data_IF_684377249982
#
_entry.id   IF_684377249982
#
_cell.length_a   1.000
_cell.length_b   1.000
_cell.length_c   1.000
_cell.angle_alpha   90.00
_cell.angle_beta   90.00
_cell.angle_gamma   90.00
#
_symmetry.space_group_name_H-M   'P 1'
#
loop_
_entity.id
_entity.type
_entity.pdbx_description
1 polymer ?
#
# COMPACT_ATOMS: atom_id res chain seq x y z
N UNK A 1 -13.87 -24.68 -78.28
CA UNK A 1 -13.85 -25.20 -76.61
C UNK A 1 -13.02 -24.32 -75.86
N UNK A 2 -13.20 -23.59 -75.18
CA UNK A 2 -12.87 -22.52 -74.27
C UNK A 2 -13.05 -22.74 -72.83
N UNK A 3 -12.22 -23.62 -72.26
CA UNK A 3 -12.26 -23.24 -70.63
C UNK A 3 -11.83 -22.17 -69.95
N UNK A 4 -12.67 -21.46 -69.17
CA UNK A 4 -11.82 -20.34 -68.48
C UNK A 4 -11.92 -21.23 -67.13
N UNK A 5 -10.34 -20.65 -66.74
CA UNK A 5 -9.93 -20.91 -65.20
C UNK A 5 -10.27 -19.90 -64.25
N UNK A 6 -11.49 -19.85 -64.02
CA UNK A 6 -11.42 -18.45 -62.55
C UNK A 6 -10.79 -18.85 -61.40
N UNK A 7 -9.26 -18.45 -61.20
CA UNK A 7 -9.04 -18.05 -60.04
C UNK A 7 -9.38 -17.33 -58.95
N UNK A 8 -10.34 -17.92 -57.70
CA UNK A 8 -11.32 -17.45 -57.03
C UNK A 8 -9.51 -17.01 -55.70
N UNK A 9 -8.65 -15.31 -55.61
CA UNK A 9 -7.90 -15.29 -54.74
C UNK A 9 -8.63 -15.11 -53.59
N UNK A 10 -8.38 -15.53 -52.23
CA UNK A 10 -8.94 -15.53 -51.42
C UNK A 10 -8.41 -13.96 -50.77
N UNK A 11 -8.90 -12.92 -50.28
CA UNK A 11 -7.82 -12.04 -49.50
C UNK A 11 -8.40 -12.12 -48.33
N UNK A 12 -7.19 -13.32 -47.25
CA UNK A 12 -7.27 -13.16 -45.74
C UNK A 12 -7.01 -11.97 -45.63
N UNK A 13 -7.99 -11.54 -45.14
CA UNK A 13 -7.74 -9.85 -44.17
C UNK A 13 -7.34 -10.33 -42.63
N UNK A 14 -5.71 -10.57 -42.16
CA UNK A 14 -5.64 -10.41 -40.73
C UNK A 14 -6.09 -9.12 -39.94
N UNK A 15 -6.87 -9.45 -39.40
CA UNK A 15 -7.24 -8.29 -38.38
C UNK A 15 -6.21 -8.38 -36.85
N UNK A 16 -5.20 -7.84 -37.26
CA UNK A 16 -4.37 -7.45 -36.37
C UNK A 16 -5.32 -7.25 -35.05
N UNK A 17 -5.55 -7.91 -34.07
CA UNK A 17 -6.30 -7.40 -32.91
C UNK A 17 -4.74 -6.67 -31.93
N UNK A 18 -4.66 -5.52 -32.45
CA UNK A 18 -3.99 -5.20 -31.24
C UNK A 18 -4.57 -5.19 -30.08
N UNK A 19 -3.78 -6.57 -29.01
CA UNK A 19 -3.96 -6.77 -27.37
C UNK A 19 -3.15 -5.40 -26.97
N UNK A 20 -4.58 -4.31 -27.03
CA UNK A 20 -4.01 -3.31 -25.47
C UNK A 20 -3.78 -4.09 -24.44
N UNK A 21 -2.46 -3.36 -23.89
CA UNK A 21 -2.26 -3.95 -22.68
C UNK A 21 -3.58 -4.08 -21.66
N UNK A 22 -3.68 -5.09 -21.07
CA UNK A 22 -4.27 -5.35 -19.89
C UNK A 22 -4.24 -4.48 -18.91
N UNK A 23 -4.19 -3.55 -18.60
CA UNK A 23 -4.22 -2.46 -17.32
C UNK A 23 -4.15 -3.17 -16.37
N UNK A 24 -3.68 -3.80 -15.21
CA UNK A 24 -3.76 -4.68 -14.55
C UNK A 24 -5.15 -4.27 -13.55
N UNK A 25 -5.01 -2.82 -13.14
CA UNK A 25 -5.95 -2.25 -12.33
C UNK A 25 -6.43 -1.12 -13.05
N UNK A 26 -7.32 0.17 -12.36
CA UNK A 26 -7.80 1.31 -12.75
C UNK A 26 -7.14 2.36 -12.64
N UNK A 27 -6.48 2.89 -13.32
CA UNK A 27 -5.20 3.88 -13.11
C UNK A 27 -6.06 5.25 -13.05
N UNK A 28 -6.82 5.39 -14.07
CA UNK A 28 -7.61 6.96 -13.93
C UNK A 28 -9.25 6.15 -13.33
N UNK A 29 -9.61 7.00 -12.59
CA UNK A 29 -11.09 6.23 -11.76
C UNK A 29 -12.10 7.44 -12.53
N UNK A 30 -13.10 7.10 -13.60
CA UNK A 30 -14.30 7.59 -13.68
C UNK A 30 -15.33 8.00 -12.32
N UNK A 31 -15.73 9.37 -12.81
CA UNK A 31 -16.51 9.85 -11.67
C UNK A 31 -17.64 8.27 -11.32
N UNK A 32 -18.01 7.75 -11.90
CA UNK A 32 -19.00 6.72 -11.41
C UNK A 32 -17.73 5.43 -10.17
N UNK A 33 -16.58 4.89 -11.23
CA UNK A 33 -15.88 4.80 -10.09
C UNK A 33 -15.86 4.89 -8.63
N UNK A 34 -15.40 6.41 -8.58
CA UNK A 34 -15.61 7.03 -7.40
C UNK A 34 -16.63 6.84 -6.75
N UNK A 35 -17.69 7.38 -7.02
CA UNK A 35 -19.02 7.08 -6.47
C UNK A 35 -18.87 5.91 -5.89
N UNK A 36 -18.93 4.36 -6.54
CA UNK A 36 -19.27 2.86 -6.20
C UNK A 36 -18.25 3.22 -5.11
N UNK A 37 -17.34 3.27 -5.28
CA UNK A 37 -15.94 3.41 -3.99
C UNK A 37 -16.13 3.62 -3.03
N UNK A 38 -16.95 5.16 -3.25
CA UNK A 38 -17.22 5.84 -1.60
C UNK A 38 -18.73 5.05 -0.96
N UNK A 39 -19.57 4.54 -1.76
CA UNK A 39 -21.16 3.91 -1.26
C UNK A 39 -20.03 2.39 -0.82
N UNK A 40 -19.44 1.85 -1.27
CA UNK A 40 -18.65 0.80 -0.62
C UNK A 40 -17.87 1.09 0.58
N UNK A 41 -17.36 2.45 0.94
CA UNK A 41 -16.33 2.45 2.06
C UNK A 41 -17.72 2.84 3.45
N UNK A 42 -18.86 3.81 2.68
CA UNK A 42 -19.74 3.98 3.47
C UNK A 42 -20.18 3.12 4.41
N UNK A 43 -20.41 1.86 4.03
CA UNK A 43 -20.79 0.95 4.30
C UNK A 43 -20.51 0.20 5.32
N UNK A 44 -18.92 -0.01 5.55
CA UNK A 44 -17.76 -0.34 6.47
C UNK A 44 -18.56 -1.57 7.44
N UNK A 45 -18.98 -2.85 6.54
CA UNK A 45 -19.30 -3.88 6.95
C UNK A 45 -18.23 -5.03 6.34
N UNK A 46 -18.32 -6.13 6.45
CA UNK A 46 -18.17 -7.26 6.24
C UNK A 46 -17.48 -7.51 4.44
N UNK A 47 -18.26 -7.12 3.87
CA UNK A 47 -18.05 -6.91 1.92
C UNK A 47 -16.78 -5.78 2.35
N UNK A 48 -16.65 -4.55 2.88
CA UNK A 48 -15.73 -3.58 2.78
C UNK A 48 -14.57 -4.15 3.11
N UNK A 49 -14.39 -4.65 3.97
CA UNK A 49 -13.31 -5.53 5.15
C UNK A 49 -13.15 -6.64 3.79
N UNK A 50 -13.92 -7.54 3.14
CA UNK A 50 -13.22 -8.53 2.39
C UNK A 50 -12.59 -8.19 1.31
N UNK A 51 -13.05 -6.52 0.70
CA UNK A 51 -12.09 -6.23 -0.21
C UNK A 51 -11.02 -5.77 -0.46
N UNK A 52 -10.47 -5.81 1.14
CA UNK A 52 -9.14 -5.20 1.67
C UNK A 52 -8.13 -6.45 1.90
N UNK A 53 -8.82 -7.73 1.71
CA UNK A 53 -8.29 -8.95 1.97
C UNK A 53 -6.97 -8.84 0.88
N UNK A 54 -7.26 -9.08 -0.65
CA UNK A 54 -6.05 -9.50 -1.21
C UNK A 54 -5.01 -8.08 -1.06
N UNK A 55 -5.23 -6.49 -0.35
CA UNK A 55 -4.98 -5.47 -0.49
C UNK A 55 -3.66 -5.81 0.96
N UNK A 56 -3.56 -6.89 1.54
CA UNK A 56 -3.06 -6.50 2.76
C UNK A 56 -2.50 -7.74 2.61
N UNK A 57 -1.14 -7.81 3.23
CA UNK A 57 -0.04 -9.05 3.64
C UNK A 57 0.34 -8.58 5.35
N UNK A 58 -0.17 -9.67 5.91
CA UNK A 58 0.30 -9.77 7.49
C UNK A 58 1.21 -11.20 7.46
N UNK A 59 2.48 -10.39 8.53
CA UNK A 59 3.49 -10.91 8.07
C UNK A 59 3.64 -11.63 9.83
N UNK A 60 4.46 -12.46 10.28
CA UNK A 60 4.90 -13.28 11.05
C UNK A 60 5.94 -12.10 12.37
N UNK A 61 5.57 -12.33 13.39
CA UNK A 61 5.78 -11.63 14.99
C UNK A 61 7.53 -12.69 15.15
N UNK A 62 8.55 -11.56 15.27
CA UNK A 62 9.94 -12.21 15.56
C UNK A 62 10.11 -12.80 17.09
N UNK A 63 10.61 -12.70 17.21
CA UNK A 63 11.26 -12.93 18.74
C UNK A 63 11.52 -11.58 19.43
N UNK A 64 12.02 -10.72 18.70
CA UNK A 64 12.47 -9.27 19.55
C UNK A 64 12.96 -8.78 18.53
N UNK A 65 13.09 -7.24 18.51
CA UNK A 65 13.17 -6.01 17.87
C UNK A 65 12.07 -5.09 17.19
N UNK A 66 12.16 -4.07 16.53
CA UNK A 66 11.39 -3.73 15.71
C UNK A 66 11.03 -4.50 14.17
N UNK A 67 10.16 -5.04 13.63
CA UNK A 67 9.91 -5.50 12.58
C UNK A 67 8.66 -5.47 11.72
N UNK A 68 8.31 -5.80 10.62
CA UNK A 68 7.07 -5.16 9.74
C UNK A 68 5.84 -6.39 10.23
N UNK A 69 4.66 -5.56 10.51
CA UNK A 69 3.81 -6.67 10.86
C UNK A 69 2.57 -6.49 9.88
N UNK A 70 2.50 -5.43 9.22
CA UNK A 70 1.41 -5.72 7.73
C UNK A 70 2.28 -4.52 6.93
N UNK A 71 2.10 -5.04 5.38
CA UNK A 71 1.87 -4.18 3.94
C UNK A 71 0.88 -4.89 3.13
N UNK A 72 0.02 -3.24 2.97
CA UNK A 72 -0.81 -2.97 2.33
C UNK A 72 -0.25 -2.31 1.21
N UNK A 73 -0.76 -2.60 -0.86
CA UNK A 73 -0.72 -2.04 -1.09
C UNK A 73 -2.05 -1.46 -2.21
N UNK A 74 -2.46 -0.31 -2.06
CA UNK A 74 -3.25 0.03 -2.39
C UNK A 74 -3.80 0.77 -3.55
N UNK A 75 -4.46 0.50 -4.36
CA UNK A 75 -4.73 0.94 -5.65
C UNK A 75 -5.06 2.36 -5.91
N UNK A 76 -5.62 3.53 -6.92
CA UNK A 76 -6.43 4.56 -6.64
C UNK A 76 -7.90 4.24 -5.80
N UNK A 77 -7.91 3.46 -6.71
CA UNK A 77 -9.80 2.73 -6.31
C UNK A 77 -9.83 2.28 -4.23
N UNK A 78 -9.03 1.67 -3.81
CA UNK A 78 -9.07 1.00 -2.45
C UNK A 78 -8.58 2.59 -1.71
N UNK A 79 -7.69 3.33 -2.22
CA UNK A 79 -7.70 4.33 -1.05
C UNK A 79 -8.84 5.63 -1.40
N UNK A 80 -9.52 5.04 -2.11
CA UNK A 80 -11.20 5.94 -1.83
C UNK A 80 -11.73 5.08 -1.07
N UNK A 81 -12.08 3.66 -1.40
CA UNK A 81 -13.08 2.86 -0.10
C UNK A 81 -12.17 3.33 1.16
N UNK A 82 -10.78 3.41 1.52
CA UNK A 82 -10.78 3.65 2.70
C UNK A 82 -10.69 4.55 3.58
N UNK A 83 -10.44 6.07 2.46
CA UNK A 83 -11.11 7.24 2.93
C UNK A 83 -11.95 7.29 3.70
N UNK A 84 -13.30 7.01 2.52
CA UNK A 84 -14.56 6.54 2.69
C UNK A 84 -14.91 5.59 3.86
N UNK A 85 -14.77 4.79 4.46
CA UNK A 85 -14.81 4.23 5.38
C UNK A 85 -14.19 4.73 6.93
N UNK A 86 -13.61 5.36 6.82
CA UNK A 86 -12.70 6.43 8.18
C UNK A 86 -13.14 7.35 8.52
N UNK A 87 -13.97 8.31 7.38
CA UNK A 87 -15.05 9.48 7.83
C UNK A 87 -16.71 9.18 7.62
N UNK A 88 -16.83 9.14 8.80
CA UNK A 88 -18.11 8.56 8.86
C UNK A 88 -18.93 9.92 9.52
N UNK A 89 -19.04 11.05 8.92
CA UNK A 89 -19.60 12.29 9.47
C UNK A 89 -18.81 13.01 8.39
N UNK A 90 -20.42 13.97 7.72
CA UNK A 90 -20.02 15.18 6.23
C UNK A 90 -19.10 14.87 5.00
N UNK A 91 -18.54 14.09 4.60
CA UNK A 91 -18.14 13.21 3.63
C UNK A 91 -19.33 12.53 2.84
N UNK A 92 -18.88 13.03 1.66
CA UNK A 92 -19.69 12.88 0.37
C UNK A 92 -19.37 12.31 -0.89
N UNK A 93 -19.84 11.89 -1.21
CA UNK A 93 -19.66 11.45 -3.13
C UNK A 93 -18.89 12.53 -3.84
N UNK A 94 -19.10 13.59 -3.41
CA UNK A 94 -18.92 14.73 -4.40
C UNK A 94 -17.71 15.37 -4.15
N UNK A 95 -17.43 14.93 -2.51
CA UNK A 95 -16.49 15.21 -1.34
C UNK A 95 -14.99 14.27 -2.08
N UNK A 96 -15.35 13.29 -2.02
CA UNK A 96 -14.75 12.01 -2.73
C UNK A 96 -14.36 12.19 -3.45
N UNK A 97 -14.81 12.87 -4.71
CA UNK A 97 -14.55 12.85 -6.03
C UNK A 97 -13.22 14.24 -6.06
N UNK A 98 -13.52 15.24 -5.35
CA UNK A 98 -12.53 16.36 -5.38
C UNK A 98 -11.34 15.87 -4.74
N UNK A 99 -11.49 15.01 -3.48
CA UNK A 99 -10.15 14.89 -2.64
C UNK A 99 -9.07 13.64 -3.64
N UNK A 100 -10.13 12.78 -4.63
CA UNK A 100 -9.46 11.70 -5.36
C UNK A 100 -8.75 12.94 -6.63
N UNK A 101 -9.64 13.77 -7.38
CA UNK A 101 -8.69 15.05 -8.36
C UNK A 101 -7.89 15.54 -7.52
N UNK A 102 -8.14 15.82 -6.13
CA UNK A 102 -6.87 16.23 -5.55
C UNK A 102 -5.58 15.70 -5.30
N UNK A 103 -5.68 14.41 -5.09
CA UNK A 103 -4.96 13.56 -4.97
C UNK A 103 -3.77 12.78 -6.23
N UNK A 104 -5.07 12.67 -7.72
CA UNK A 104 -4.22 12.46 -8.47
C UNK A 104 -4.28 10.39 -8.27
N UNK A 105 -3.64 9.90 -9.66
CA UNK A 105 -3.35 8.53 -9.66
C UNK A 105 -2.04 8.44 -9.33
N UNK A 106 -2.30 7.47 -7.71
CA UNK A 106 -1.57 7.02 -6.91
C UNK A 106 -1.60 5.51 -6.49
N UNK A 107 -0.50 4.69 -6.44
CA UNK A 107 -0.33 3.73 -6.00
C UNK A 107 0.08 3.81 -4.59
N UNK A 108 0.06 3.38 -3.63
CA UNK A 108 0.00 4.07 -1.97
C UNK A 108 0.47 2.00 -1.46
N UNK A 109 2.18 2.21 -0.87
CA UNK A 109 2.02 1.29 -0.23
C UNK A 109 2.26 1.89 1.70
N UNK A 110 1.37 0.95 1.96
CA UNK A 110 1.45 1.35 3.17
C UNK A 110 2.37 0.17 4.06
N UNK A 111 3.02 0.78 4.92
CA UNK A 111 4.14 -0.42 5.56
C UNK A 111 3.49 -0.02 7.32
N UNK A 112 3.18 -1.07 8.04
CA UNK A 112 3.03 -0.90 9.31
C UNK A 112 4.56 -1.49 10.06
N UNK A 113 5.37 -0.63 10.75
CA UNK A 113 6.33 -1.16 11.79
C UNK A 113 6.04 -1.25 13.09
N UNK A 114 6.18 -1.92 13.92
CA UNK A 114 5.56 -2.52 15.16
C UNK A 114 7.06 -2.88 16.12
N UNK A 115 6.64 -2.88 17.47
CA UNK A 115 7.93 -3.02 18.49
C UNK A 115 7.53 -4.59 19.11
N UNK A 116 8.25 -5.47 19.09
CA UNK A 116 7.78 -6.66 19.72
C UNK A 116 7.45 -6.25 21.62
N UNK A 117 6.82 -6.92 22.01
CA UNK A 117 6.66 -6.15 23.69
C UNK A 117 7.58 -6.04 24.51
N UNK A 118 8.79 -7.10 24.41
CA UNK A 118 10.23 -6.73 25.04
C UNK A 118 11.03 -5.57 24.64
N UNK A 119 10.79 -5.03 23.36
CA UNK A 119 11.27 -4.07 22.81
C UNK A 119 10.58 -2.85 23.31
N UNK A 120 9.30 -2.81 22.75
CA UNK A 120 8.73 -1.78 23.31
C UNK A 120 8.28 -1.55 24.94
N UNK A 121 9.07 -2.08 26.04
CA UNK A 121 8.95 -2.32 27.20
C UNK A 121 10.56 -1.49 27.52
N UNK A 122 11.64 -1.52 26.71
CA UNK A 122 12.68 -1.00 27.10
C UNK A 122 12.18 0.38 26.89
N UNK A 123 11.91 0.85 25.24
CA UNK A 123 11.37 2.31 24.82
C UNK A 123 10.91 3.09 25.87
N UNK A 124 10.12 1.85 26.47
CA UNK A 124 8.72 2.55 27.76
C UNK A 124 9.81 3.26 28.91
N UNK A 125 10.66 2.75 29.15
CA UNK A 125 11.02 2.42 30.42
C UNK A 125 12.01 3.96 30.40
N UNK A 126 12.92 3.60 28.79
CA UNK A 126 13.58 4.66 28.33
C UNK A 126 12.57 6.54 28.67
N UNK A 127 11.89 6.38 27.97
CA UNK A 127 10.62 7.68 28.24
C UNK A 127 10.29 8.20 29.39
N UNK A 128 10.19 7.20 30.79
CA UNK A 128 9.60 7.72 31.51
C UNK A 128 11.32 7.93 32.52
N UNK A 129 12.27 8.01 32.52
CA UNK A 129 13.28 8.58 32.90
C UNK A 129 14.07 7.64 33.89
N UNK A 130 13.69 6.43 33.93
CA UNK A 130 14.27 5.70 34.92
C UNK A 130 15.68 4.85 33.99
N UNK A 131 16.41 6.16 34.49
CA UNK A 131 18.15 5.88 33.65
C UNK A 131 18.78 4.89 34.26
N UNK A 132 18.20 4.23 35.33
CA UNK A 132 19.08 3.00 36.28
C UNK A 132 19.05 1.95 35.40
N UNK A 133 17.97 1.62 34.29
CA UNK A 133 17.56 0.34 33.31
C UNK A 133 18.06 0.78 32.06
N UNK A 134 18.53 1.92 31.58
CA UNK A 134 18.72 2.70 30.02
C UNK A 134 20.32 2.75 30.17
N UNK A 135 21.15 2.00 31.06
CA UNK A 135 22.25 2.05 30.57
C UNK A 135 22.77 1.16 29.57
N UNK A 136 23.34 2.30 28.15
CA UNK A 136 23.50 1.82 26.77
C UNK A 136 22.52 1.44 25.67
N UNK A 137 21.17 1.91 26.14
CA UNK A 137 20.33 1.78 24.96
C UNK A 137 19.87 3.36 24.57
N UNK A 138 19.73 3.44 23.37
CA UNK A 138 19.66 4.70 22.35
C UNK A 138 18.47 4.80 22.37
N UNK A 139 17.81 6.24 23.08
CA UNK A 139 16.18 6.06 22.41
C UNK A 139 16.60 6.44 21.09
N UNK A 140 14.99 5.27 20.63
CA UNK A 140 14.33 5.84 19.39
C UNK A 140 14.17 6.78 18.27
N UNK A 141 14.45 8.36 17.81
CA UNK A 141 13.50 9.01 17.45
C UNK A 141 12.38 8.69 16.70
N UNK A 142 11.44 9.72 17.09
CA UNK A 142 9.83 9.39 16.30
C UNK A 142 10.50 9.04 14.85
N UNK A 143 10.95 9.27 14.63
CA UNK A 143 11.54 9.26 12.69
C UNK A 143 12.06 7.77 12.26
N UNK A 144 12.50 6.93 13.65
CA UNK A 144 13.29 5.99 13.41
C UNK A 144 12.76 5.35 11.64
N UNK A 145 11.52 4.78 11.65
CA UNK A 145 11.29 4.55 10.23
C UNK A 145 11.83 5.06 9.08
N UNK A 146 12.54 5.80 9.04
CA UNK A 146 13.31 6.91 7.83
C UNK A 146 14.89 6.16 7.57
N UNK A 147 15.49 4.82 8.49
CA UNK A 147 16.45 4.56 8.93
C UNK A 147 15.97 3.09 7.88
N UNK A 148 14.75 2.12 7.37
CA UNK A 148 14.07 1.97 6.53
C UNK A 148 14.20 2.28 4.93
N UNK A 149 14.33 1.24 4.23
CA UNK A 149 14.35 1.59 2.70
C UNK A 149 13.08 0.74 1.96
N UNK A 150 12.15 1.87 1.32
CA UNK A 150 10.66 1.25 0.77
C UNK A 150 11.02 0.92 -0.56
N UNK A 151 10.35 0.07 -1.25
CA UNK A 151 10.71 -0.14 -2.85
C UNK A 151 9.73 -1.49 -3.29
N UNK A 152 9.10 -0.69 -4.53
CA UNK A 152 8.08 -1.94 -5.50
C UNK A 152 9.26 -1.95 -6.39
N UNK A 153 9.19 -3.74 -6.98
CA UNK A 153 10.07 -3.69 -7.79
C UNK A 153 8.71 -4.54 -9.02
N UNK A 154 9.16 -4.66 -10.25
CA UNK A 154 8.18 -4.77 -11.21
C UNK A 154 9.53 -5.64 -12.32
N UNK A 155 9.38 -6.54 -12.66
CA UNK A 155 10.10 -7.79 -13.02
C UNK A 155 11.59 -7.43 -12.50
N UNK A 156 12.37 -6.51 -13.18
CA UNK A 156 13.72 -6.39 -12.96
C UNK A 156 13.99 -5.29 -12.29
N UNK A 157 13.10 -4.21 -12.68
CA UNK A 157 13.75 -2.51 -12.21
C UNK A 157 12.61 -2.12 -11.01
N UNK A 158 13.07 -1.88 -10.67
CA UNK A 158 12.44 -0.68 -9.51
C UNK A 158 12.14 0.51 -9.74
N UNK A 159 11.07 0.91 -9.23
CA UNK A 159 9.66 2.16 -9.20
C UNK A 159 10.17 3.09 -8.22
N UNK A 160 10.71 4.49 -8.58
CA UNK A 160 10.87 5.08 -7.85
C UNK A 160 9.62 5.58 -7.02
N UNK A 161 9.91 6.18 -5.76
CA UNK A 161 8.88 7.11 -4.81
C UNK A 161 7.94 8.20 -5.26
N UNK A 162 7.43 8.67 -5.05
CA UNK A 162 7.05 10.40 -5.26
C UNK A 162 7.42 10.62 -3.92
N UNK A 163 6.78 9.79 -2.74
CA UNK A 163 6.71 10.47 -1.62
C UNK A 163 7.10 9.65 -0.87
N UNK A 164 7.17 9.80 0.33
CA UNK A 164 7.77 9.30 2.23
C UNK A 164 7.88 9.83 2.98
N UNK A 165 6.36 9.46 3.48
CA UNK A 165 6.37 10.09 4.60
C UNK A 165 5.63 8.55 5.90
N UNK A 166 5.74 9.43 7.31
CA UNK A 166 5.53 8.33 7.96
C UNK A 166 5.33 8.96 9.53
N UNK A 167 4.14 8.17 10.16
CA UNK A 167 3.93 8.27 11.64
C UNK A 167 3.89 7.90 12.52
N UNK A 168 5.05 8.08 13.37
CA UNK A 168 5.25 7.39 14.73
C UNK A 168 3.81 6.86 15.47
N UNK A 169 3.79 5.60 16.08
CA UNK A 169 2.64 5.40 16.40
C UNK A 169 3.37 5.31 18.08
N UNK A 170 2.16 5.62 19.23
CA UNK A 170 2.73 5.20 20.70
C UNK A 170 1.54 4.51 21.16
N UNK A 171 1.69 3.68 22.18
CA UNK A 171 0.93 2.38 22.78
C UNK A 171 0.55 3.77 23.82
N UNK A 172 -0.41 2.78 24.24
CA UNK A 172 -1.69 3.30 25.43
C UNK A 172 -0.56 4.25 27.12
N UNK A 173 -1.49 5.26 27.31
CA UNK A 173 -0.60 6.16 28.40
C UNK A 173 -0.35 5.03 29.36
N UNK A 174 0.29 5.42 30.07
CA UNK A 174 0.98 4.91 31.71
C UNK A 174 -0.31 6.06 32.22
N UNK A 175 -0.60 5.47 33.98
CA UNK A 175 -1.23 6.46 34.52
C UNK A 175 -0.70 8.28 34.42
N UNK A 176 0.04 8.34 34.05
CA UNK A 176 0.74 9.74 33.75
C UNK A 176 0.64 10.54 32.49
N UNK A 177 -0.33 9.16 31.81
CA UNK A 177 -0.57 9.94 30.20
C UNK A 177 0.44 9.81 29.49
N UNK A 178 1.53 9.12 29.48
CA UNK A 178 2.61 9.02 28.91
C UNK A 178 2.80 7.69 27.78
N UNK A 179 2.30 7.73 26.52
CA UNK A 179 2.90 6.65 25.93
C UNK A 179 3.85 6.63 25.40
N UNK A 180 4.34 4.99 25.03
CA UNK A 180 6.02 4.62 25.08
C UNK A 180 5.82 4.34 23.32
N UNK A 181 6.85 4.74 22.14
CA UNK A 181 6.48 4.41 21.25
C UNK A 181 6.49 2.86 20.81
N UNK A 182 5.56 2.59 20.04
CA UNK A 182 5.35 1.13 19.91
C UNK A 182 5.38 0.82 18.54
N UNK A 183 5.55 1.85 17.23
CA UNK A 183 6.17 1.70 16.10
C UNK A 183 5.81 2.66 15.20
N UNK A 184 5.43 2.34 13.83
CA UNK A 184 5.19 3.43 12.84
C UNK A 184 4.56 3.03 11.77
N UNK A 185 3.66 4.28 11.20
CA UNK A 185 2.75 3.52 9.98
C UNK A 185 3.44 4.20 9.06
N UNK A 186 3.88 3.78 8.20
CA UNK A 186 4.71 4.50 6.48
C UNK A 186 4.11 4.49 5.49
N UNK A 187 3.98 5.71 5.19
CA UNK A 187 3.20 5.82 3.65
C UNK A 187 3.98 5.97 2.32
N UNK A 188 4.65 5.46 1.45
CA UNK A 188 5.08 5.22 0.27
C UNK A 188 4.09 5.50 -1.05
N UNK A 189 4.25 6.53 -2.06
CA UNK A 189 3.28 7.04 -2.46
C UNK A 189 4.29 7.04 -4.02
N UNK A 190 3.60 6.02 -5.07
CA UNK A 190 3.97 5.90 -6.53
C UNK A 190 3.29 6.53 -7.60
N UNK A 191 3.54 6.57 -8.35
CA UNK A 191 3.33 7.14 -9.83
C UNK A 191 2.24 6.13 -9.85
N UNK A 192 1.24 5.55 -9.94
CA UNK A 192 -0.14 4.69 -10.65
C UNK A 192 0.61 4.27 -12.29
N UNK A 193 0.16 5.09 -13.17
CA UNK A 193 0.69 5.00 -14.22
C UNK A 193 2.45 4.14 -14.70
N UNK A 194 3.52 4.35 -13.57
CA UNK A 194 4.70 3.13 -13.82
C UNK A 194 4.10 2.21 -13.53
N UNK A 195 3.11 1.45 -13.22
CA UNK A 195 3.15 0.37 -12.37
C UNK A 195 2.24 -0.16 -13.33
N UNK A 196 2.66 -0.93 -14.17
CA UNK A 196 1.93 -1.27 -15.62
C UNK A 196 2.16 -3.20 -15.44
N UNK A 197 2.70 -3.79 -14.37
CA UNK A 197 2.90 -5.09 -14.29
C UNK A 197 1.83 -5.77 -13.61
N UNK A 198 1.49 -6.64 -14.29
CA UNK A 198 0.21 -7.89 -12.92
C UNK A 198 0.68 -8.01 -11.62
N UNK A 199 2.03 -8.16 -11.83
CA UNK A 199 2.63 -8.73 -10.80
C UNK A 199 3.94 -7.78 -10.23
N UNK A 200 3.74 -7.25 -8.82
CA UNK A 200 4.92 -6.51 -8.14
C UNK A 200 5.61 -7.22 -6.92
N UNK A 201 6.42 -6.58 -6.65
CA UNK A 201 7.31 -7.19 -5.18
C UNK A 201 7.60 -6.17 -4.80
N UNK A 202 7.15 -6.38 -3.51
CA UNK A 202 7.45 -4.95 -2.30
C UNK A 202 8.51 -5.39 -1.46
N UNK A 203 9.62 -4.83 -1.34
CA UNK A 203 10.75 -4.87 -0.45
C UNK A 203 11.32 -3.80 0.60
N UNK A 204 10.90 -3.99 1.64
CA UNK A 204 11.19 -3.47 2.81
C UNK A 204 12.91 -3.59 3.79
N UNK A 205 13.75 -2.97 3.35
CA UNK A 205 15.29 -3.28 3.85
C UNK A 205 14.91 -2.29 5.26
N UNK A 206 15.59 -3.43 6.39
CA UNK A 206 15.35 -2.57 7.60
C UNK A 206 16.92 -2.20 7.73
N UNK A 207 16.95 -1.58 9.16
CA UNK A 207 18.30 -0.57 9.33
C UNK A 207 19.73 -1.59 9.33
N UNK A 208 19.55 -3.23 10.12
CA UNK A 208 20.21 -4.40 9.63
C UNK A 208 20.91 -4.71 8.43
N UNK A 209 19.90 -4.26 7.21
CA UNK A 209 20.08 -4.57 6.01
C UNK A 209 19.47 -5.88 5.51
N UNK A 210 18.77 -6.42 6.19
CA UNK A 210 17.53 -7.29 6.56
C UNK A 210 16.36 -7.39 5.20
N UNK A 211 16.29 -8.05 4.06
CA UNK A 211 15.05 -7.62 3.73
C UNK A 211 14.11 -8.88 3.33
N UNK A 212 12.83 -7.88 3.81
CA UNK A 212 11.37 -8.62 3.79
C UNK A 212 11.08 -8.21 2.68
N UNK A 213 10.32 -9.62 1.96
CA UNK A 213 9.86 -9.57 0.48
C UNK A 213 8.24 -9.81 0.55
N UNK A 214 7.31 -9.34 -0.32
CA UNK A 214 5.80 -10.16 -0.47
C UNK A 214 6.03 -9.50 -1.65
N UNK A 215 4.62 -10.27 -2.49
CA UNK A 215 4.28 -10.04 -3.83
C UNK A 215 2.69 -9.37 -4.28
N UNK A 216 2.55 -8.66 -4.43
CA UNK A 216 1.05 -8.37 -5.07
C UNK A 216 0.22 -8.85 -6.02
N UNK A 217 -0.34 -9.83 -6.61
CA UNK A 217 -1.05 -9.89 -8.34
C UNK A 217 -1.91 -8.81 -7.88
N UNK A 218 -1.76 -7.45 -8.95
CA UNK A 218 -2.50 -6.22 -9.06
C UNK A 218 -3.49 -6.99 -9.90
N UNK A 219 -3.88 -7.98 -10.99
CA UNK A 219 -4.93 -8.55 -11.52
C UNK A 219 -5.96 -8.27 -10.84
N UNK A 220 -5.53 -9.00 -9.13
CA UNK A 220 -6.86 -9.42 -8.26
C UNK A 220 -7.12 -8.04 -7.48
N UNK A 221 -6.12 -7.04 -7.72
CA UNK A 221 -6.66 -5.77 -6.97
C UNK A 221 -7.10 -4.90 -7.97
N UNK A 222 -8.38 -4.11 -8.08
CA UNK A 222 -9.49 -3.35 -8.58
C UNK A 222 -8.92 -2.09 -8.75
#
# INVERSE_FOLDING_TARGET
MHRYFQIAAALFLATSFALAPAIAYDTELSDTAVREAYFLGQRNDDKTRAFFVPYTKHLSVPKKGPYISEIRLLTPLAQVIQISSQTTSGYSAQQARLDYQQRGDSLLLVVHIEFTPTYGQIEAAQASGDASKARGITLRPDDFWQSFRYGIKQKADWIDPKVIRGEAEYGGADSFGRGGLVGAWVYVEYDAHNVISNDVDVSVFTPSGEEIQTSFDLTKLR
#
